data_IF_459415038763
#
_entry.id   IF_459415038763
#
_cell.length_a   1.000
_cell.length_b   1.000
_cell.length_c   1.000
_cell.angle_alpha   90.00
_cell.angle_beta   90.00
_cell.angle_gamma   90.00
#
_symmetry.space_group_name_H-M   'P 1'
#
loop_
_entity.id
_entity.type
_entity.pdbx_description
1 polymer ?
#
# COMPACT_ATOMS: atom_id res chain seq x y z
N UNK A 1 9.93 -23.26 -42.67
CA UNK A 1 8.89 -22.51 -42.23
C UNK A 1 7.82 -23.02 -40.71
N UNK A 2 8.01 -22.51 -39.44
CA UNK A 2 7.66 -23.81 -38.42
C UNK A 2 5.84 -22.81 -37.97
N UNK A 3 5.03 -23.22 -37.99
CA UNK A 3 3.72 -22.61 -37.64
C UNK A 3 4.06 -22.16 -36.23
N UNK A 4 3.77 -20.72 -36.30
CA UNK A 4 3.57 -20.06 -35.02
C UNK A 4 2.54 -20.28 -34.04
N UNK A 5 2.68 -21.17 -32.78
CA UNK A 5 1.44 -21.20 -32.27
C UNK A 5 0.77 -20.39 -32.38
N UNK A 6 -0.99 -20.05 -32.67
CA UNK A 6 -1.73 -19.20 -32.65
C UNK A 6 -2.15 -19.21 -31.45
N UNK A 7 -1.62 -18.59 -30.04
CA UNK A 7 -2.70 -18.74 -28.83
C UNK A 7 -4.13 -18.28 -29.44
N UNK A 8 -4.94 -19.55 -29.07
CA UNK A 8 -6.54 -19.12 -29.27
C UNK A 8 -6.87 -18.03 -28.36
N UNK A 9 -8.16 -16.92 -29.19
CA UNK A 9 -8.46 -16.37 -28.13
C UNK A 9 -9.08 -16.87 -27.05
N UNK A 10 -8.73 -16.31 -26.18
CA UNK A 10 -9.27 -16.46 -24.58
C UNK A 10 -10.80 -16.29 -24.77
N UNK A 11 -11.79 -17.44 -24.40
CA UNK A 11 -13.24 -17.24 -24.23
C UNK A 11 -13.29 -16.34 -22.74
N UNK A 12 -12.80 -14.90 -23.04
CA UNK A 12 -13.09 -13.85 -22.09
C UNK A 12 -14.52 -13.34 -21.35
N UNK A 13 -15.11 -14.47 -22.72
CA UNK A 13 -16.99 -14.36 -22.32
C UNK A 13 -17.31 -15.36 -20.76
N UNK A 14 -16.69 -16.54 -20.49
CA UNK A 14 -17.13 -16.95 -19.44
C UNK A 14 -16.40 -16.52 -17.88
N UNK A 15 -15.59 -15.14 -17.82
CA UNK A 15 -14.99 -14.99 -16.64
C UNK A 15 -15.32 -13.69 -16.63
N UNK A 16 -16.19 -12.99 -17.49
CA UNK A 16 -16.47 -11.55 -17.70
C UNK A 16 -16.75 -10.82 -16.56
N UNK A 17 -17.88 -11.51 -15.86
CA UNK A 17 -18.89 -11.82 -15.01
C UNK A 17 -17.84 -11.31 -13.62
N UNK A 18 -17.27 -12.18 -13.57
CA UNK A 18 -16.60 -11.91 -12.14
C UNK A 18 -15.33 -10.83 -12.33
N UNK A 19 -14.61 -10.75 -13.56
CA UNK A 19 -14.05 -9.45 -13.57
C UNK A 19 -14.41 -7.83 -12.84
N UNK A 20 -16.16 -7.71 -13.82
CA UNK A 20 -16.91 -6.76 -13.29
C UNK A 20 -17.52 -6.94 -12.01
N UNK A 21 -17.60 -8.02 -11.71
CA UNK A 21 -18.28 -8.20 -9.82
C UNK A 21 -16.90 -7.04 -9.28
N UNK A 22 -16.07 -7.94 -9.68
CA UNK A 22 -14.50 -7.68 -8.80
C UNK A 22 -13.79 -6.11 -8.94
N UNK A 23 -14.31 -5.57 -10.05
CA UNK A 23 -14.26 -4.32 -10.11
C UNK A 23 -15.19 -3.18 -8.88
N UNK A 24 -16.31 -3.64 -8.99
CA UNK A 24 -17.34 -3.24 -8.21
C UNK A 24 -16.87 -3.25 -7.02
N UNK A 25 -16.71 -4.74 -6.59
CA UNK A 25 -16.06 -5.24 -4.72
C UNK A 25 -14.73 -4.32 -4.47
N UNK A 26 -13.67 -3.97 -5.87
CA UNK A 26 -12.49 -3.38 -5.22
C UNK A 26 -12.88 -1.76 -5.03
N UNK A 27 -13.98 -0.95 -5.67
CA UNK A 27 -14.06 -0.04 -5.66
C UNK A 27 -14.85 0.25 -4.44
N UNK A 28 -16.01 -0.34 -3.56
CA UNK A 28 -16.40 -0.54 -2.65
C UNK A 28 -15.52 -0.42 -1.43
N UNK A 29 -13.98 -1.61 -1.82
CA UNK A 29 -12.96 -1.79 -0.59
C UNK A 29 -11.94 -0.10 -0.54
N UNK A 30 -11.96 0.32 -1.71
CA UNK A 30 -11.22 1.27 -1.72
C UNK A 30 -11.84 2.72 -1.08
N UNK A 31 -13.18 2.76 -1.05
CA UNK A 31 -14.44 3.53 -0.14
C UNK A 31 -13.78 2.88 1.20
N UNK A 32 -14.04 2.31 1.33
CA UNK A 32 -14.36 1.43 3.08
C UNK A 32 -12.64 2.10 3.15
N UNK A 33 -11.51 1.66 2.60
CA UNK A 33 -9.83 2.21 2.77
C UNK A 33 -10.11 3.62 3.52
N UNK A 34 -10.60 4.30 2.10
CA UNK A 34 -10.82 5.56 2.34
C UNK A 34 -10.92 6.08 3.63
N UNK A 35 -12.58 5.49 4.05
CA UNK A 35 -13.78 6.28 5.35
C UNK A 35 -12.51 5.90 6.41
N UNK A 36 -11.65 4.86 7.04
CA UNK A 36 -10.97 4.00 7.83
C UNK A 36 -9.39 4.96 7.97
N UNK A 37 -8.78 5.22 6.56
CA UNK A 37 -7.50 5.86 6.43
C UNK A 37 -7.11 7.74 6.99
N UNK A 38 -8.53 8.13 6.44
CA UNK A 38 -8.33 10.06 6.32
C UNK A 38 -8.12 10.21 8.07
N UNK A 39 -8.90 9.69 8.92
CA UNK A 39 -8.79 9.76 9.79
C UNK A 39 -7.27 9.82 10.90
N UNK A 40 -6.43 9.09 10.19
CA UNK A 40 -4.98 8.89 10.19
C UNK A 40 -4.13 10.24 10.45
N UNK A 41 -4.34 10.44 8.86
CA UNK A 41 -3.50 11.73 8.12
C UNK A 41 -4.13 12.82 8.51
N UNK A 42 -5.27 13.26 8.93
CA UNK A 42 -5.95 14.44 8.77
C UNK A 42 -6.27 14.51 10.50
N UNK A 43 -6.78 13.55 11.03
CA UNK A 43 -7.20 13.54 12.87
C UNK A 43 -6.09 14.86 13.76
N UNK A 44 -5.09 15.02 13.48
CA UNK A 44 -4.66 15.72 14.23
C UNK A 44 -4.32 17.05 13.91
N UNK A 45 -4.48 17.42 12.05
CA UNK A 45 -4.90 18.79 11.79
C UNK A 45 -6.61 19.28 11.91
N UNK A 46 -7.29 18.18 11.53
CA UNK A 46 -8.69 18.71 12.45
C UNK A 46 -8.85 19.22 13.05
N UNK A 47 -8.01 17.99 14.49
CA UNK A 47 -8.53 18.54 15.93
C UNK A 47 -7.84 19.63 16.20
N UNK A 48 -6.37 19.90 15.96
CA UNK A 48 -6.32 21.46 15.83
C UNK A 48 -6.91 22.63 15.15
N UNK A 49 -7.73 22.38 14.81
CA UNK A 49 -8.48 23.80 13.85
C UNK A 49 -7.75 24.28 12.87
N UNK A 50 -6.65 23.88 12.32
CA UNK A 50 -5.93 24.13 11.56
C UNK A 50 -6.35 24.13 9.99
N UNK A 51 -7.72 23.08 9.84
CA UNK A 51 -8.09 22.51 8.56
C UNK A 51 -9.44 22.14 9.09
N UNK A 52 -10.78 22.46 8.34
CA UNK A 52 -11.69 21.72 8.34
C UNK A 52 -12.20 20.32 8.01
N UNK A 53 -12.88 19.81 8.44
CA UNK A 53 -13.51 18.66 7.92
C UNK A 53 -13.45 18.91 6.40
N UNK A 54 -14.63 19.69 5.92
CA UNK A 54 -14.61 19.61 4.02
C UNK A 54 -13.49 19.69 3.41
N UNK A 55 -12.51 20.46 3.81
CA UNK A 55 -10.94 20.51 3.49
C UNK A 55 -10.11 19.43 3.52
N UNK A 56 -10.21 18.87 4.38
CA UNK A 56 -9.46 17.60 5.12
C UNK A 56 -9.78 16.66 4.03
N UNK A 57 -11.12 16.30 3.28
CA UNK A 57 -11.77 15.49 2.40
C UNK A 57 -11.17 15.80 1.08
N UNK A 58 -11.07 17.16 1.13
CA UNK A 58 -10.78 17.68 0.04
C UNK A 58 -9.35 16.79 -0.78
N UNK A 59 -8.83 17.24 0.44
CA UNK A 59 -6.99 17.62 0.43
C UNK A 59 -6.80 15.34 -0.06
N UNK A 60 -7.69 15.20 1.30
CA UNK A 60 -7.35 13.43 1.10
C UNK A 60 -7.52 12.76 -0.23
N UNK A 61 -8.93 13.09 -0.72
CA UNK A 61 -9.01 12.52 -2.00
C UNK A 61 -8.02 13.02 -2.94
N UNK A 62 -7.10 13.89 -3.07
CA UNK A 62 -6.17 14.27 -3.67
C UNK A 62 -5.27 13.76 -2.99
N UNK A 63 -4.31 13.70 -2.62
CA UNK A 63 -3.09 13.41 -1.74
C UNK A 63 -3.14 11.35 -1.80
N UNK A 64 -4.47 10.97 -1.35
CA UNK A 64 -4.25 9.62 -1.41
C UNK A 64 -4.62 9.05 -2.72
N UNK A 65 -5.38 9.67 -3.71
CA UNK A 65 -5.37 9.00 -4.87
C UNK A 65 -4.03 9.39 -5.37
N UNK A 66 -3.12 10.34 -5.67
CA UNK A 66 -1.77 10.65 -5.99
C UNK A 66 -0.78 9.56 -5.41
N UNK A 67 -0.93 9.39 -4.04
CA UNK A 67 -0.14 8.26 -3.52
C UNK A 67 0.02 7.20 -3.63
N UNK A 68 -1.94 6.45 -4.07
CA UNK A 68 -2.07 5.09 -4.13
C UNK A 68 -1.32 4.92 -5.89
N UNK A 69 -1.51 5.83 -6.91
CA UNK A 69 -1.08 6.00 -8.05
C UNK A 69 0.52 5.85 -8.21
N UNK A 70 1.17 6.42 -7.45
CA UNK A 70 2.53 6.56 -7.44
C UNK A 70 3.51 5.34 -6.84
N UNK A 71 3.25 5.35 -5.33
CA UNK A 71 3.62 4.39 -4.99
C UNK A 71 3.14 2.89 -4.12
N UNK A 72 1.63 2.79 -4.57
CA UNK A 72 0.95 2.05 -4.30
C UNK A 72 0.85 0.27 -4.87
N UNK A 73 1.81 0.35 -6.13
CA UNK A 73 2.10 -0.93 -7.24
C UNK A 73 3.01 -1.66 -6.05
N UNK A 74 4.01 -1.65 -5.58
CA UNK A 74 4.59 -2.61 -4.55
C UNK A 74 3.96 -3.16 -3.24
N UNK A 75 3.36 -2.45 -2.55
CA UNK A 75 2.26 -3.35 -1.51
C UNK A 75 1.48 -4.18 -2.00
N UNK A 76 0.65 -3.81 -3.25
CA UNK A 76 -0.27 -4.65 -4.32
C UNK A 76 0.49 -5.81 -4.25
N UNK A 77 1.93 -5.90 -4.99
CA UNK A 77 2.62 -7.01 -5.15
C UNK A 77 2.75 -7.82 -4.42
N UNK A 78 2.86 -7.35 -2.94
CA UNK A 78 3.32 -8.08 -2.16
C UNK A 78 1.84 -9.06 -1.63
N UNK A 79 0.83 -8.32 -2.02
CA UNK A 79 -0.62 -8.80 -1.43
C UNK A 79 -0.80 -10.08 -2.36
N UNK A 80 -0.58 -9.66 -3.93
CA UNK A 80 -1.31 -10.17 -4.53
C UNK A 80 -0.43 -11.93 -4.84
N UNK A 81 1.17 -11.36 -4.40
CA UNK A 81 2.36 -13.03 -4.62
C UNK A 81 3.15 -13.22 -3.47
N UNK A 82 3.08 -12.51 -2.63
CA UNK A 82 3.84 -12.46 -1.60
C UNK A 82 3.63 -13.42 -0.23
N UNK A 83 2.00 -13.26 -0.18
CA UNK A 83 1.25 -14.24 0.86
C UNK A 83 0.79 -15.32 0.47
N UNK A 84 0.43 -15.58 -0.85
CA UNK A 84 0.22 -16.99 -1.57
C UNK A 84 0.70 -17.60 -2.67
N UNK A 85 1.24 -18.52 -3.09
CA UNK A 85 2.05 -19.44 -4.13
C UNK A 85 0.80 -19.30 -5.40
N UNK A 86 1.18 -18.56 -6.05
CA UNK A 86 0.56 -18.38 -7.39
C UNK A 86 0.49 -18.84 -8.55
N UNK A 87 2.01 -20.17 -8.19
CA UNK A 87 1.96 -21.22 -9.06
C UNK A 87 1.25 -22.50 -8.85
N UNK A 88 0.91 -23.01 -7.47
CA UNK A 88 -0.31 -24.02 -7.76
C UNK A 88 -2.06 -23.38 -8.06
N UNK A 89 -1.93 -22.46 -8.55
CA UNK A 89 -3.67 -22.00 -8.99
C UNK A 89 -2.97 -21.86 -10.92
N UNK A 90 -2.15 -22.58 -11.30
CA UNK A 90 -1.75 -22.21 -12.87
C UNK A 90 -2.67 -22.94 -13.67
N UNK A 91 -3.23 -24.39 -13.40
CA UNK A 91 -4.38 -25.33 -12.87
C UNK A 91 -5.51 -24.68 -13.03
N UNK A 92 -5.94 -24.12 -12.37
CA UNK A 92 -7.22 -23.45 -11.12
C UNK A 92 -7.18 -22.00 -11.12
N UNK A 93 -7.00 -20.91 -12.21
CA UNK A 93 -6.86 -19.52 -12.61
C UNK A 93 -8.23 -18.86 -11.71
N UNK A 94 -9.19 -19.91 -12.20
CA UNK A 94 -10.59 -19.06 -11.59
C UNK A 94 -11.23 -19.30 -10.15
N UNK A 95 -10.63 -20.47 -9.42
CA UNK A 95 -10.50 -20.72 -8.06
C UNK A 95 -9.48 -19.35 -7.60
N UNK A 96 -8.39 -19.03 -7.82
CA UNK A 96 -7.64 -17.34 -7.57
C UNK A 96 -8.31 -16.68 -7.93
N UNK A 97 -9.05 -16.20 -9.06
CA UNK A 97 -9.95 -15.18 -9.40
C UNK A 97 -10.99 -14.56 -8.25
N UNK A 98 -12.19 -15.98 -8.08
CA UNK A 98 -12.99 -16.17 -6.77
C UNK A 98 -12.39 -16.05 -5.86
N UNK A 99 -11.42 -16.37 -5.29
CA UNK A 99 -10.49 -16.17 -4.04
C UNK A 99 -10.23 -14.76 -3.77
N UNK A 100 -9.62 -13.93 -4.87
CA UNK A 100 -9.31 -12.61 -4.74
C UNK A 100 -10.52 -11.83 -4.36
N UNK A 101 -11.51 -12.40 -4.96
CA UNK A 101 -12.82 -11.59 -5.25
C UNK A 101 -13.35 -11.62 -3.85
N UNK A 102 -13.73 -12.65 -3.17
CA UNK A 102 -13.82 -13.32 -2.12
C UNK A 102 -13.15 -12.10 -0.83
N UNK A 103 -11.77 -12.42 -1.30
CA UNK A 103 -10.59 -11.61 -0.02
C UNK A 103 -10.92 -10.21 -0.18
N UNK A 104 -10.98 -9.32 -1.30
CA UNK A 104 -11.70 -8.01 -1.22
C UNK A 104 -12.93 -7.52 -0.77
N UNK A 105 -14.11 -8.89 -1.05
CA UNK A 105 -15.43 -8.71 -0.37
C UNK A 105 -15.22 -8.79 1.37
N UNK A 106 -14.76 -9.65 2.00
CA UNK A 106 -13.91 -10.05 3.37
C UNK A 106 -13.80 -8.86 3.96
N UNK A 107 -12.64 -8.30 3.27
CA UNK A 107 -11.74 -7.04 3.72
C UNK A 107 -12.86 -6.16 3.94
N UNK A 108 -13.36 -5.95 2.47
CA UNK A 108 -14.38 -4.39 2.58
C UNK A 108 -15.57 -4.36 3.62
N UNK A 109 -16.27 -5.24 3.91
CA UNK A 109 -17.35 -5.80 4.54
C UNK A 109 -16.88 -5.13 5.90
N UNK A 110 -15.40 -6.26 6.50
CA UNK A 110 -15.02 -5.64 8.05
C UNK A 110 -14.76 -4.36 7.94
N UNK A 111 -14.04 -3.91 6.89
CA UNK A 111 -13.52 -2.38 6.99
C UNK A 111 -14.28 -1.22 6.77
N UNK A 112 -16.12 -1.23 6.42
CA UNK A 112 -16.75 -0.22 6.34
C UNK A 112 -18.22 -0.64 7.47
N UNK A 113 -17.97 -2.15 8.28
CA UNK A 113 -18.54 -2.30 9.69
C UNK A 113 -17.55 -1.49 11.13
N UNK A 114 -16.53 -1.71 10.70
CA UNK A 114 -15.22 -1.08 11.89
C UNK A 114 -15.41 0.12 11.48
N UNK A 115 -15.37 0.92 10.29
CA UNK A 115 -15.37 2.46 10.19
C UNK A 115 -17.01 3.03 10.50
N UNK A 116 -18.55 1.94 10.39
CA UNK A 116 -19.41 2.51 10.94
C UNK A 116 -19.57 1.99 12.20
N UNK A 117 -18.82 1.40 13.06
CA UNK A 117 -18.83 1.05 14.92
C UNK A 117 -17.55 2.40 15.40
N UNK A 118 -16.72 3.32 14.01
CA UNK A 118 -16.40 4.32 14.68
C UNK A 118 -14.60 3.99 15.06
N UNK A 119 -14.38 2.27 15.04
CA UNK A 119 -13.35 1.44 15.28
C UNK A 119 -11.99 2.36 14.08
N UNK A 120 -11.28 2.63 15.17
CA UNK A 120 -9.87 2.45 14.18
C UNK A 120 -9.47 1.29 14.11
N UNK A 121 -9.14 0.63 12.67
CA UNK A 121 -8.62 -0.47 12.30
C UNK A 121 -7.49 -0.23 11.31
N UNK A 122 -6.17 -1.78 11.32
CA UNK A 122 -5.81 -1.45 9.89
C UNK A 122 -6.12 -2.24 8.28
N UNK A 123 -6.98 -1.59 7.44
CA UNK A 123 -6.74 -2.34 6.50
C UNK A 123 -5.82 -3.21 6.03
N UNK A 124 -4.77 -3.06 6.28
CA UNK A 124 -3.74 -4.32 6.00
C UNK A 124 -3.77 -5.65 6.47
N UNK A 125 -4.09 -5.58 7.55
CA UNK A 125 -4.63 -6.59 8.35
C UNK A 125 -5.64 -7.51 7.42
N UNK A 126 -6.38 -7.01 7.69
CA UNK A 126 -7.92 -7.25 6.50
C UNK A 126 -7.65 -7.96 5.80
N UNK A 127 -7.00 -7.66 4.83
CA UNK A 127 -6.57 -7.93 3.19
C UNK A 127 -5.76 -8.92 3.35
N UNK A 128 -4.84 -8.82 4.12
CA UNK A 128 -3.70 -10.04 4.60
C UNK A 128 -4.71 -10.83 5.04
N UNK A 129 -5.33 -11.17 6.39
CA UNK A 129 -6.28 -12.03 7.10
C UNK A 129 -7.05 -12.73 5.67
N UNK A 130 -7.69 -11.91 5.16
CA UNK A 130 -8.91 -12.50 4.06
C UNK A 130 -8.27 -13.28 2.91
N UNK A 131 -6.72 -12.73 2.23
CA UNK A 131 -5.76 -13.40 1.68
C UNK A 131 -5.81 -14.79 1.71
N UNK A 132 -4.77 -14.81 2.96
CA UNK A 132 -5.11 -16.16 3.87
C UNK A 132 -6.05 -17.09 4.20
N UNK A 133 -6.96 -16.40 4.83
CA UNK A 133 -8.45 -17.05 4.57
C UNK A 133 -8.98 -17.87 3.82
N UNK A 134 -9.02 -17.13 2.28
CA UNK A 134 -9.27 -17.87 1.37
C UNK A 134 -8.12 -18.60 0.61
N UNK A 135 -7.08 -18.66 1.28
CA UNK A 135 -5.65 -19.63 0.47
C UNK A 135 -5.92 -20.93 1.23
N UNK A 136 -5.96 -20.95 2.36
CA UNK A 136 -5.81 -21.76 3.65
C UNK A 136 -7.66 -22.79 3.11
N UNK A 137 -8.77 -22.11 2.74
CA UNK A 137 -9.49 -23.18 1.99
C UNK A 137 -9.40 -23.42 0.58
N UNK A 138 -8.89 -23.31 -0.33
CA UNK A 138 -8.74 -23.55 -1.42
C UNK A 138 -7.42 -24.45 -1.63
N UNK A 139 -6.63 -24.16 -1.10
CA UNK A 139 -5.12 -25.38 -1.23
C UNK A 139 -4.48 -25.61 0.17
N UNK A 140 -5.04 -25.30 0.94
CA UNK A 140 -4.71 -25.82 2.78
C UNK A 140 -3.53 -25.09 3.14
N UNK A 141 -2.61 -25.86 4.09
CA UNK A 141 -1.25 -24.72 4.45
C UNK A 141 0.22 -24.64 3.06
N UNK A 142 -0.12 -25.24 2.00
CA UNK A 142 1.21 -25.35 1.33
C UNK A 142 0.58 -23.65 0.27
N UNK A 143 -0.89 -23.52 0.49
CA UNK A 143 -1.31 -22.49 -0.16
C UNK A 143 -0.45 -21.13 0.15
N UNK A 144 -0.25 -21.20 1.14
CA UNK A 144 0.40 -19.83 2.18
C UNK A 144 1.83 -20.01 1.85
N UNK A 145 2.53 -18.71 1.96
CA UNK A 145 4.23 -18.52 2.19
C UNK A 145 4.33 -18.09 3.92
N UNK A 146 4.00 -18.82 4.63
CA UNK A 146 4.38 -19.40 5.60
C UNK A 146 5.63 -18.51 6.24
N UNK A 147 7.24 -18.00 5.50
CA UNK A 147 8.66 -17.21 5.64
C UNK A 147 7.88 -15.39 5.20
N UNK A 148 7.13 -15.56 3.59
CA UNK A 148 6.39 -14.11 3.77
C UNK A 148 5.57 -13.49 4.77
N UNK A 149 4.61 -14.33 5.22
CA UNK A 149 3.64 -14.00 5.97
C UNK A 149 4.33 -13.41 7.59
N UNK A 150 5.43 -14.25 7.69
CA UNK A 150 6.18 -13.97 9.17
C UNK A 150 6.84 -12.34 9.13
N UNK A 151 7.70 -12.29 7.93
CA UNK A 151 7.85 -11.46 7.79
C UNK A 151 7.48 -9.73 7.71
N UNK A 152 6.17 -9.99 7.29
CA UNK A 152 4.94 -9.00 7.47
C UNK A 152 4.59 -8.46 8.65
N UNK A 153 4.21 -9.80 9.53
CA UNK A 153 3.70 -9.80 10.80
C UNK A 153 4.94 -9.16 11.93
N UNK A 154 6.46 -9.40 11.48
CA UNK A 154 7.35 -8.82 11.74
C UNK A 154 7.37 -7.31 11.97
N UNK A 155 7.13 -6.99 10.46
CA UNK A 155 7.21 -5.70 9.60
C UNK A 155 6.15 -4.88 10.84
N UNK A 156 4.78 -5.26 11.23
CA UNK A 156 3.64 -5.02 11.97
C UNK A 156 4.18 -4.66 13.43
N UNK A 157 4.89 -4.46 13.86
CA UNK A 157 5.79 -4.48 15.25
C UNK A 157 6.84 -3.20 14.74
N UNK A 158 7.92 -3.73 13.76
CA UNK A 158 8.54 -2.99 14.24
C UNK A 158 8.89 -1.64 13.58
N UNK A 159 7.50 -1.41 12.36
CA UNK A 159 7.35 -0.35 12.18
C UNK A 159 6.65 0.90 12.69
N UNK A 160 5.53 0.60 13.77
CA UNK A 160 5.00 1.09 15.12
C UNK A 160 6.19 2.02 16.24
N UNK A 161 7.15 1.17 16.49
CA UNK A 161 8.15 1.23 17.07
C UNK A 161 9.34 2.11 16.13
N UNK A 162 9.66 1.96 14.94
CA UNK A 162 10.65 2.98 14.50
C UNK A 162 10.03 4.10 14.42
N UNK A 163 8.37 4.18 13.80
CA UNK A 163 7.96 5.41 14.08
C UNK A 163 7.60 6.23 15.37
N UNK A 164 7.81 5.28 16.17
CA UNK A 164 7.93 6.15 17.95
C UNK A 164 9.39 6.92 18.37
N UNK A 165 9.88 5.78 17.70
CA UNK A 165 11.35 6.64 18.26
C UNK A 165 11.27 7.77 17.76
N UNK A 166 11.49 8.18 16.28
CA UNK A 166 11.39 9.27 15.50
C UNK A 166 10.63 9.72 16.09
N UNK A 167 8.90 9.65 15.92
CA UNK A 167 8.72 10.75 16.81
C UNK A 167 9.02 11.44 17.59
N UNK A 168 9.21 10.78 18.81
CA UNK A 168 9.79 11.38 20.29
C UNK A 168 11.20 11.87 19.68
N UNK A 169 12.38 11.60 18.90
CA UNK A 169 13.15 12.29 18.43
C UNK A 169 13.43 14.03 17.97
N UNK A 170 12.01 13.47 17.20
CA UNK A 170 11.24 15.14 16.07
C UNK A 170 10.69 15.44 17.32
N UNK A 171 10.00 15.59 18.12
CA UNK A 171 9.78 16.29 19.04
C UNK A 171 10.16 17.02 20.25
N UNK A 172 11.80 15.96 20.07
CA UNK A 172 12.55 16.55 21.47
C UNK A 172 13.59 17.97 20.73
N UNK A 173 13.61 17.55 19.50
CA UNK A 173 14.24 18.42 18.87
C UNK A 173 13.06 19.50 18.33
N UNK A 174 11.96 19.45 18.30
CA UNK A 174 11.54 20.47 18.16
C UNK A 174 11.10 21.35 19.14
N UNK A 175 10.94 20.64 20.76
CA UNK A 175 10.78 21.01 22.03
C UNK A 175 12.08 22.39 22.63
N UNK A 176 13.64 21.44 22.08
CA UNK A 176 14.73 22.17 22.45
C UNK A 176 14.83 23.03 21.28
N UNK A 177 14.78 23.44 20.03
CA UNK A 177 15.16 24.19 19.48
C UNK A 177 14.00 25.91 19.45
N UNK A 178 12.88 24.83 19.26
CA UNK A 178 12.06 26.19 18.76
C UNK A 178 10.84 26.61 20.08
N UNK A 179 10.37 25.31 20.64
CA UNK A 179 9.28 25.77 21.73
C UNK A 179 10.02 26.36 23.72
N UNK A 180 10.93 25.85 23.54
CA UNK A 180 11.90 26.17 24.52
C UNK A 180 12.63 27.80 24.55
N UNK A 181 12.23 28.62 23.36
CA UNK A 181 12.80 29.92 23.22
C UNK A 181 12.03 30.75 23.50
N UNK A 182 12.61 32.12 24.11
CA UNK A 182 11.88 33.07 24.86
C UNK A 182 10.91 33.36 23.70
N UNK A 183 11.19 33.38 22.38
CA UNK A 183 10.00 33.67 21.27
C UNK A 183 9.87 32.75 19.86
N UNK A 184 9.00 31.98 20.45
CA UNK A 184 8.77 30.39 19.70
C UNK A 184 8.50 30.64 18.37
N UNK A 185 7.69 31.52 18.22
CA UNK A 185 6.99 31.93 17.14
C UNK A 185 7.66 31.92 15.80
N UNK A 186 8.86 33.38 15.56
CA UNK A 186 10.15 33.13 14.23
C UNK A 186 10.79 31.81 14.01
N UNK A 187 10.90 31.30 15.42
CA UNK A 187 11.98 30.18 15.10
C UNK A 187 11.08 28.82 14.92
N UNK A 188 9.82 28.59 14.81
CA UNK A 188 8.88 27.89 13.98
C UNK A 188 9.26 28.08 12.58
N UNK A 189 8.61 29.55 12.31
CA UNK A 189 8.33 29.57 10.58
C UNK A 189 9.47 30.03 10.38
N UNK A 190 10.97 30.00 10.57
CA UNK A 190 12.04 29.60 10.14
C UNK A 190 12.49 27.98 10.34
N UNK A 191 11.99 27.20 10.64
CA UNK A 191 12.28 25.99 10.79
C UNK A 191 11.37 25.29 9.96
N UNK A 192 10.11 25.99 9.34
CA UNK A 192 9.28 25.18 8.70
C UNK A 192 9.97 24.69 6.59
N UNK A 193 10.83 25.60 6.51
CA UNK A 193 11.17 25.39 5.32
C UNK A 193 12.39 24.00 5.13
N UNK A 194 13.31 24.17 6.49
CA UNK A 194 13.96 22.72 6.50
C UNK A 194 12.71 21.35 6.60
N UNK A 195 11.35 21.30 7.33
CA UNK A 195 10.69 20.21 7.59
C UNK A 195 9.92 20.01 6.18
N UNK A 196 9.67 21.20 5.21
CA UNK A 196 9.13 20.76 3.86
C UNK A 196 9.42 20.12 2.86
N UNK A 197 11.31 20.56 3.11
CA UNK A 197 12.27 20.10 2.28
C UNK A 197 12.57 18.58 2.51
N UNK A 198 12.67 18.42 3.54
CA UNK A 198 13.26 17.35 4.24
C UNK A 198 11.72 16.16 3.35
N UNK A 199 10.28 16.57 4.23
CA UNK A 199 9.01 15.95 3.81
C UNK A 199 8.98 15.58 1.93
N UNK A 200 9.29 16.93 1.56
CA UNK A 200 9.27 16.74 0.05
C UNK A 200 10.33 15.79 -0.59
N UNK A 201 11.79 15.88 -0.02
CA UNK A 201 12.69 14.92 -0.45
C UNK A 201 12.71 13.84 -0.33
N UNK A 202 12.16 13.28 0.81
CA UNK A 202 12.41 11.74 1.08
C UNK A 202 10.98 11.14 0.31
N UNK A 203 9.85 11.74 -0.44
CA UNK A 203 8.68 11.88 -1.22
C UNK A 203 9.16 11.67 -2.44
N UNK A 204 10.03 12.50 -3.01
CA UNK A 204 10.62 12.57 -4.10
C UNK A 204 11.24 11.09 -4.14
N UNK A 205 12.49 10.79 -3.15
CA UNK A 205 13.38 9.49 -3.37
C UNK A 205 12.42 8.56 -3.25
N UNK A 206 11.51 8.36 -2.46
CA UNK A 206 10.75 7.00 -2.45
C UNK A 206 9.88 7.20 -3.50
N UNK A 207 9.68 7.94 -4.32
CA UNK A 207 8.29 8.10 -6.10
C UNK A 207 9.90 7.54 -6.88
N UNK A 208 10.86 8.25 -6.81
CA UNK A 208 12.50 7.91 -8.03
C UNK A 208 12.93 6.28 -7.47
N UNK A 209 12.66 5.92 -5.94
CA UNK A 209 13.55 4.60 -5.70
C UNK A 209 12.18 3.53 -6.45
N UNK A 210 11.31 3.61 -5.80
CA UNK A 210 10.16 2.41 -5.50
C UNK A 210 8.85 2.98 -6.45
N UNK A 211 8.53 4.37 -6.56
CA UNK A 211 7.63 4.53 -7.75
C UNK A 211 7.23 4.03 -9.23
N UNK A 212 6.51 3.77 -9.47
CA UNK A 212 5.61 2.97 -10.58
C UNK A 212 6.81 2.84 -11.67
N UNK A 213 6.64 1.22 -11.94
CA UNK A 213 7.55 0.81 -13.66
C UNK A 213 7.23 1.71 -14.87
N UNK A 214 6.38 2.25 -14.81
CA UNK A 214 5.74 3.37 -16.36
C UNK A 214 6.44 4.64 -16.36
N UNK A 215 6.98 5.21 -15.37
CA UNK A 215 8.07 6.31 -15.03
C UNK A 215 9.49 5.89 -15.73
N UNK A 216 9.82 4.71 -15.63
CA UNK A 216 11.56 4.19 -16.18
C UNK A 216 11.32 4.44 -17.64
N UNK A 217 11.73 5.13 -17.66
CA UNK A 217 12.60 5.69 -19.64
C UNK A 217 13.16 4.56 -19.79
N UNK A 218 13.19 4.29 -20.76
CA UNK A 218 13.97 3.00 -21.69
C UNK A 218 15.32 2.96 -21.24
N UNK A 219 16.27 4.34 -20.90
CA UNK A 219 17.55 4.35 -20.81
C UNK A 219 17.94 3.91 -19.53
N UNK A 220 16.88 3.96 -18.33
CA UNK A 220 17.06 3.50 -16.68
C UNK A 220 16.83 1.86 -17.00
N UNK A 221 16.37 1.16 -17.83
CA UNK A 221 15.99 -0.36 -17.76
C UNK A 221 17.80 -0.88 -18.19
N UNK A 222 18.43 -0.54 -19.02
CA UNK A 222 19.74 -0.84 -19.76
C UNK A 222 20.80 -0.59 -18.37
N UNK A 223 20.80 0.73 -17.43
CA UNK A 223 21.31 0.59 -16.60
C UNK A 223 21.55 0.08 -15.34
N UNK A 224 19.78 -0.58 -15.20
CA UNK A 224 19.86 -1.45 -13.94
C UNK A 224 20.56 -3.25 -14.31
N UNK A 225 19.85 -3.08 -15.52
CA UNK A 225 19.67 -4.44 -16.23
C UNK A 225 21.60 -4.65 -16.05
N UNK A 226 22.16 -3.64 -16.60
CA UNK A 226 23.81 -4.01 -16.28
C UNK A 226 24.69 -4.20 -15.05
N UNK A 227 23.70 -3.65 -13.72
CA UNK A 227 23.79 -4.20 -12.44
C UNK A 227 23.88 -5.56 -12.02
N UNK A 228 22.41 -6.11 -12.42
CA UNK A 228 22.33 -7.00 -12.30
C UNK A 228 22.63 -8.46 -12.71
N UNK A 229 23.24 -8.35 -13.84
CA UNK A 229 24.40 -8.91 -14.31
C UNK A 229 25.53 -9.13 -13.33
N UNK A 230 25.85 -8.10 -13.19
CA UNK A 230 27.50 -8.56 -12.42
C UNK A 230 27.31 -8.73 -11.40
N UNK A 231 25.78 -9.15 -10.88
CA UNK A 231 26.05 -10.15 -9.22
C UNK A 231 25.86 -11.66 -10.10
N UNK A 232 25.15 -11.55 -10.91
CA UNK A 232 24.84 -13.13 -11.36
C UNK A 232 26.07 -14.22 -11.62
N UNK A 233 27.65 -13.32 -11.87
CA UNK A 233 27.92 -14.13 -12.12
C UNK A 233 29.71 -14.16 -11.04
N UNK A 234 29.10 -14.40 -9.73
CA UNK A 234 29.31 -14.55 -8.34
C UNK A 234 28.09 -15.31 -7.36
N UNK A 235 27.75 -16.12 -8.01
CA UNK A 235 27.18 -17.25 -7.09
C UNK A 235 26.43 -18.05 -7.88
#
# INVERSE_FOLDING_TARGET
MDPTPTVPPVAMTGFLWMLILGFIIAFILAFSVGANDVANSFGTAVGSGVVTLRQACVLASVFETVGSVLLGAKVSETIRKGLIDVEMYNSTRELLMAGSISAMFGSAVWQLVASFLKLPISGTHCIVGATIGFSLVAQGQEGVRWSELLKIVLSWFISPLLSGIMSAILFFLVRRFILSKADPVPNGLRALPIFYACTVGINLFSIMYTGAPRLKSPRRRLACAGFGRRQASVR
#
